data_IF_223958626355
#
_entry.id   IF_223958626355
#
_cell.length_a   1.000
_cell.length_b   1.000
_cell.length_c   1.000
_cell.angle_alpha   90.00
_cell.angle_beta   90.00
_cell.angle_gamma   90.00
#
_symmetry.space_group_name_H-M   'P 1'
#
loop_
_entity.id
_entity.type
_entity.pdbx_description
1 polymer ?
#
# COMPACT_ATOMS: atom_id res chain seq x y z
N UNK A 1 -24.62 -20.12 6.28
CA UNK A 1 -23.49 -20.87 6.64
C UNK A 1 -22.40 -19.12 6.31
N UNK A 2 -21.53 -18.94 7.07
CA UNK A 2 -20.65 -17.80 6.58
C UNK A 2 -19.41 -18.56 6.11
N UNK A 3 -18.96 -18.63 4.62
CA UNK A 3 -17.84 -19.24 4.48
C UNK A 3 -16.92 -19.07 4.90
N UNK A 4 -15.54 -20.69 5.37
CA UNK A 4 -14.90 -20.39 6.06
C UNK A 4 -14.10 -18.87 5.97
N UNK A 5 -13.50 -18.56 7.35
CA UNK A 5 -12.20 -17.02 6.90
C UNK A 5 -11.02 -17.62 6.43
N UNK A 6 -10.19 -17.11 5.68
CA UNK A 6 -8.78 -17.84 4.83
C UNK A 6 -8.20 -16.68 5.56
N UNK A 7 -7.01 -16.87 6.04
CA UNK A 7 -5.53 -16.51 6.31
C UNK A 7 -4.35 -16.17 5.95
N UNK A 8 -3.62 -15.50 5.29
CA UNK A 8 -2.77 -15.20 4.49
C UNK A 8 -1.43 -14.76 5.35
N UNK A 9 -0.70 -15.30 5.97
CA UNK A 9 0.03 -14.84 7.01
C UNK A 9 2.10 -14.39 6.42
N UNK A 10 2.51 -13.26 6.53
CA UNK A 10 4.05 -13.43 6.17
C UNK A 10 4.87 -13.90 6.89
N UNK A 11 5.35 -15.09 6.50
CA UNK A 11 6.70 -15.66 6.97
C UNK A 11 8.34 -14.91 6.46
N UNK A 12 9.24 -15.52 7.89
CA UNK A 12 10.63 -15.09 7.55
C UNK A 12 10.86 -15.32 5.76
N UNK A 13 11.87 -14.03 5.60
CA UNK A 13 11.72 -14.49 3.66
C UNK A 13 11.04 -14.64 2.82
N UNK A 14 9.93 -13.39 2.93
CA UNK A 14 8.93 -13.06 2.36
C UNK A 14 7.74 -14.09 2.13
N UNK A 15 7.92 -15.09 2.07
CA UNK A 15 7.05 -16.06 1.72
C UNK A 15 5.45 -16.00 2.67
N UNK A 16 4.52 -16.72 1.91
CA UNK A 16 3.04 -16.69 2.31
C UNK A 16 2.52 -18.00 2.56
N UNK A 17 2.44 -18.12 3.85
CA UNK A 17 1.19 -19.12 4.25
C UNK A 17 -0.22 -19.10 4.41
N UNK A 18 -1.01 -19.90 3.79
CA UNK A 18 -2.37 -19.98 3.45
C UNK A 18 -3.10 -21.08 4.56
N UNK A 19 -4.27 -20.58 5.18
CA UNK A 19 -4.77 -21.39 5.97
C UNK A 19 -5.99 -20.83 5.94
N UNK A 20 -6.63 -22.14 6.72
CA UNK A 20 -8.55 -21.50 6.94
C UNK A 20 -8.68 -21.79 8.54
N UNK A 21 -9.72 -21.49 9.16
CA UNK A 21 -10.06 -21.54 10.37
C UNK A 21 -11.62 -22.02 10.57
N UNK A 22 -11.84 -23.38 11.07
CA UNK A 22 -13.11 -24.15 10.38
C UNK A 22 -13.42 -24.40 9.05
N UNK A 23 -14.10 -25.65 9.00
CA UNK A 23 -14.41 -26.41 7.94
C UNK A 23 -14.48 -27.54 8.25
N UNK A 24 -15.31 -28.91 7.36
CA UNK A 24 -15.70 -29.84 7.65
C UNK A 24 -14.85 -30.54 5.95
N UNK A 25 -13.68 -30.81 6.48
CA UNK A 25 -12.73 -31.58 5.03
C UNK A 25 -11.34 -32.58 6.22
N UNK A 26 -12.25 -33.60 5.97
CA UNK A 26 -10.86 -34.50 6.76
C UNK A 26 -10.14 -34.72 6.36
N UNK A 27 -9.87 -34.35 4.62
CA UNK A 27 -8.54 -34.47 3.80
C UNK A 27 -7.42 -33.12 3.76
N UNK A 28 -7.35 -32.63 4.68
CA UNK A 28 -6.55 -31.14 5.14
C UNK A 28 -5.84 -31.86 5.92
N UNK A 29 -4.38 -31.47 5.35
CA UNK A 29 -3.24 -31.96 6.57
C UNK A 29 -2.85 -30.86 6.81
N UNK A 30 -2.26 -31.17 8.20
CA UNK A 30 -1.69 -30.47 9.36
C UNK A 30 -1.11 -29.18 8.73
N UNK A 31 -0.87 -27.71 9.10
CA UNK A 31 0.05 -27.28 8.63
C UNK A 31 1.31 -26.95 8.85
N UNK A 32 2.49 -27.53 8.60
CA UNK A 32 3.86 -27.85 9.40
C UNK A 32 4.30 -26.52 9.57
N UNK A 33 4.34 -25.48 8.73
CA UNK A 33 4.56 -23.96 8.67
C UNK A 33 4.00 -22.84 9.94
N UNK A 34 2.33 -23.34 9.91
CA UNK A 34 1.87 -22.36 11.24
C UNK A 34 2.07 -23.53 12.23
N UNK A 35 2.12 -24.76 12.50
CA UNK A 35 2.46 -25.21 13.61
C UNK A 35 4.31 -24.94 14.08
N UNK A 36 5.01 -24.65 13.33
CA UNK A 36 6.31 -24.10 13.30
C UNK A 36 6.11 -22.49 13.41
N UNK A 37 5.41 -21.88 13.10
CA UNK A 37 5.64 -20.19 13.74
C UNK A 37 5.16 -20.61 15.24
N UNK A 38 3.64 -21.30 15.97
CA UNK A 38 3.36 -21.26 17.18
C UNK A 38 4.33 -21.95 18.38
N UNK A 39 4.59 -23.00 17.40
CA UNK A 39 5.21 -24.15 18.07
C UNK A 39 4.47 -25.23 19.40
N UNK A 40 5.15 -25.90 19.89
CA UNK A 40 5.13 -26.39 21.09
C UNK A 40 5.14 -25.42 21.96
N UNK A 41 3.47 -25.18 23.03
CA UNK A 41 3.82 -24.24 23.91
C UNK A 41 3.60 -22.41 23.72
N UNK A 42 3.64 -22.24 22.42
CA UNK A 42 3.27 -20.71 22.33
C UNK A 42 2.05 -20.56 21.58
N UNK A 43 1.59 -18.87 21.98
CA UNK A 43 0.53 -18.43 21.91
C UNK A 43 0.45 -16.97 20.76
N UNK A 44 0.01 -16.71 20.03
CA UNK A 44 -0.33 -15.93 19.11
C UNK A 44 -1.60 -15.39 19.53
N UNK A 45 -1.98 -13.73 18.67
CA UNK A 45 -3.04 -13.68 18.70
C UNK A 45 -3.16 -12.61 17.48
N UNK A 46 -4.56 -13.33 17.04
CA UNK A 46 -5.05 -12.31 15.67
C UNK A 46 -5.24 -10.78 16.53
N UNK A 47 -5.04 -10.12 15.47
CA UNK A 47 -5.62 -8.60 16.26
C UNK A 47 -6.34 -8.33 13.83
N UNK A 48 -7.60 -8.13 14.11
CA UNK A 48 -7.79 -7.90 12.87
C UNK A 48 -9.51 -6.87 13.12
N UNK A 49 -9.13 -5.35 12.37
CA UNK A 49 -10.21 -4.00 12.51
C UNK A 49 -11.48 -5.13 11.90
N UNK A 50 -12.45 -5.45 13.07
CA UNK A 50 -13.62 -5.85 12.02
C UNK A 50 -14.32 -4.81 11.35
N UNK A 51 -14.25 -5.31 9.98
CA UNK A 51 -15.34 -4.45 8.90
C UNK A 51 -16.52 -5.13 9.36
N UNK A 52 -17.51 -4.30 9.63
CA UNK A 52 -19.31 -4.97 9.55
C UNK A 52 -19.25 -5.24 7.79
N UNK A 53 -19.96 -6.66 7.82
CA UNK A 53 -20.51 -6.54 6.40
C UNK A 53 -20.98 -5.23 6.06
N UNK A 54 -21.01 -4.83 4.15
CA UNK A 54 -21.18 -3.66 3.60
C UNK A 54 -21.19 -2.41 4.13
N UNK A 55 -20.09 -2.62 5.52
CA UNK A 55 -19.52 -0.99 5.75
C UNK A 55 -19.31 0.04 4.29
N UNK A 56 -18.93 -0.20 3.22
CA UNK A 56 -18.78 0.75 2.50
C UNK A 56 -17.28 1.43 2.83
N UNK A 57 -16.92 2.67 1.85
CA UNK A 57 -15.77 3.36 1.87
C UNK A 57 -14.93 3.77 3.85
N UNK A 58 -16.16 4.33 4.46
CA UNK A 58 -16.18 4.93 5.68
C UNK A 58 -15.90 4.14 6.69
N UNK A 59 -16.64 2.62 6.43
CA UNK A 59 -15.70 1.53 7.17
C UNK A 59 -14.33 1.22 7.46
N UNK A 60 -14.05 0.77 5.97
CA UNK A 60 -12.44 0.77 5.43
C UNK A 60 -11.38 1.73 6.14
N UNK A 61 -11.84 2.96 5.68
CA UNK A 61 -11.01 4.19 6.78
C UNK A 61 -10.85 4.16 8.16
N UNK A 62 -12.11 3.62 8.46
CA UNK A 62 -11.99 3.70 10.08
C UNK A 62 -11.20 2.63 10.98
N UNK A 63 -11.71 1.19 9.99
CA UNK A 63 -10.74 0.18 9.97
C UNK A 63 -9.36 0.34 10.23
N UNK A 64 -8.53 0.95 9.47
CA UNK A 64 -7.14 1.31 8.74
C UNK A 64 -6.55 1.76 10.00
N UNK A 65 -7.24 2.98 10.04
CA UNK A 65 -6.98 3.53 11.34
C UNK A 65 -6.66 3.29 12.80
N UNK A 66 -7.76 2.35 13.11
CA UNK A 66 -7.89 1.66 14.27
C UNK A 66 -6.48 0.84 14.21
N UNK A 67 -6.33 -0.06 13.06
CA UNK A 67 -4.82 -1.18 13.13
C UNK A 67 -3.81 -0.20 13.37
N UNK A 68 -3.74 1.01 12.69
CA UNK A 68 -2.64 1.84 12.66
C UNK A 68 -2.39 2.14 14.42
N UNK A 69 -3.29 2.48 14.77
CA UNK A 69 -3.26 3.13 16.13
C UNK A 69 -3.38 1.94 17.07
N UNK A 70 -3.28 0.96 17.04
CA UNK A 70 -2.79 -0.23 17.83
C UNK A 70 -1.89 -1.05 17.33
N UNK A 71 -1.10 -0.85 16.04
CA UNK A 71 0.31 -1.07 15.56
C UNK A 71 1.26 -0.11 16.09
N UNK A 72 1.03 1.08 16.83
CA UNK A 72 1.57 2.37 17.14
C UNK A 72 2.10 1.78 18.97
N UNK A 73 0.45 1.31 19.47
CA UNK A 73 0.23 0.79 20.72
C UNK A 73 0.85 -0.18 21.08
N UNK A 74 0.70 -1.15 20.45
CA UNK A 74 1.67 -2.93 20.32
C UNK A 74 2.91 -2.37 20.33
N UNK A 75 3.27 -1.50 19.68
CA UNK A 75 5.31 -1.07 19.53
C UNK A 75 5.36 -0.21 21.23
N UNK A 76 4.70 -0.11 21.93
CA UNK A 76 4.94 0.55 22.91
C UNK A 76 5.03 -0.54 24.35
N UNK A 77 5.32 0.19 25.47
CA UNK A 77 4.54 -0.95 26.81
C UNK A 77 5.31 -2.42 26.89
N UNK A 78 4.82 -2.84 27.33
CA UNK A 78 4.85 -4.59 27.68
C UNK A 78 5.00 -5.81 26.82
N UNK A 79 4.56 -5.04 25.42
CA UNK A 79 4.39 -5.57 24.27
C UNK A 79 5.29 -5.38 23.46
N UNK A 80 6.40 -4.43 24.04
CA UNK A 80 7.43 -4.29 22.72
C UNK A 80 8.32 -5.69 22.83
N UNK A 81 8.06 -6.61 23.37
CA UNK A 81 9.23 -7.60 23.10
C UNK A 81 8.35 -8.73 22.26
N UNK A 82 7.40 -8.30 21.59
CA UNK A 82 6.38 -9.34 20.96
C UNK A 82 6.62 -9.29 19.13
N UNK A 83 6.83 -10.55 18.69
CA UNK A 83 7.16 -10.65 17.13
C UNK A 83 5.46 -10.09 16.94
N UNK A 84 5.50 -9.19 15.85
CA UNK A 84 4.51 -8.54 14.83
C UNK A 84 5.03 -8.83 13.59
N UNK A 85 3.61 -9.75 13.07
CA UNK A 85 3.54 -10.46 11.74
C UNK A 85 2.32 -9.75 10.82
N UNK A 86 2.61 -9.19 9.28
CA UNK A 86 1.99 -8.62 8.76
C UNK A 86 0.71 -9.95 8.84
N UNK A 87 -0.59 -9.76 8.32
CA UNK A 87 -1.77 -11.22 8.39
C UNK A 87 -3.00 -10.63 7.62
N UNK A 88 -3.58 -11.14 6.51
CA UNK A 88 -4.10 -10.72 5.75
C UNK A 88 -6.00 -11.86 6.00
N UNK A 89 -6.59 -11.19 6.32
CA UNK A 89 -8.11 -12.43 6.53
C UNK A 89 -8.55 -11.77 5.00
N UNK A 90 -9.19 -12.95 4.36
CA UNK A 90 -9.82 -12.83 2.77
C UNK A 90 -10.85 -13.91 2.99
N UNK A 91 -12.05 -13.38 1.92
CA UNK A 91 -12.70 -15.22 1.39
C UNK A 91 -12.35 -15.68 0.42
N UNK A 92 -12.75 -17.44 0.41
CA UNK A 92 -12.55 -18.07 -0.43
C UNK A 92 -13.38 -17.51 -1.74
N UNK A 93 -13.52 -17.18 -3.69
CA UNK A 93 -13.69 -16.48 -4.38
C UNK A 93 -13.69 -15.23 -5.06
N UNK A 94 -12.53 -14.53 -3.97
CA UNK A 94 -11.72 -13.14 -4.91
C UNK A 94 -12.85 -11.67 -5.28
N UNK A 95 -13.76 -11.75 -4.27
CA UNK A 95 -14.80 -10.47 -4.31
C UNK A 95 -13.84 -9.38 -3.80
N UNK A 96 -14.55 -8.16 -4.24
CA UNK A 96 -13.89 -6.83 -3.86
C UNK A 96 -14.50 -6.67 -2.41
N UNK A 97 -13.48 -5.42 -1.30
CA UNK A 97 -14.08 -5.81 -0.29
C UNK A 97 -14.08 -6.55 0.62
N UNK A 98 -13.53 -7.84 0.26
CA UNK A 98 -13.24 -9.06 0.77
C UNK A 98 -12.27 -9.76 1.43
N UNK A 99 -11.44 -8.20 1.84
CA UNK A 99 -9.95 -8.48 2.29
C UNK A 99 -9.86 -7.50 4.19
N UNK A 100 -9.83 -8.26 4.98
CA UNK A 100 -9.26 -7.61 6.60
C UNK A 100 -7.90 -7.72 6.51
N UNK A 101 -7.52 -6.52 6.95
CA UNK A 101 -5.57 -6.22 7.46
C UNK A 101 -5.96 -6.73 8.71
N UNK A 102 -4.88 -7.25 9.28
CA UNK A 102 -4.44 -7.38 10.80
C UNK A 102 -3.19 -7.95 11.09
N UNK A 103 -2.57 -8.24 12.25
CA UNK A 103 -1.67 -8.65 12.55
C UNK A 103 -1.65 -9.86 13.28
N UNK A 104 -0.38 -10.82 13.55
CA UNK A 104 0.01 -11.87 14.01
C UNK A 104 0.87 -11.40 14.81
N UNK A 105 0.42 -11.27 16.66
CA UNK A 105 1.27 -11.01 18.13
C UNK A 105 1.76 -12.62 17.92
N UNK A 106 3.01 -12.99 18.46
CA UNK A 106 3.79 -13.48 18.31
C UNK A 106 4.68 -13.30 19.94
N UNK A 107 3.67 -14.16 20.77
CA UNK A 107 4.92 -14.01 22.70
C UNK A 107 6.22 -14.79 22.68
N UNK A 108 6.92 -14.52 22.62
CA UNK A 108 8.45 -15.47 23.13
C UNK A 108 8.81 -15.90 24.23
N UNK A 109 8.29 -14.57 25.12
CA UNK A 109 8.24 -14.88 26.65
C UNK A 109 7.12 -15.76 26.58
N UNK A 110 6.05 -16.17 26.50
CA UNK A 110 4.80 -16.76 26.41
C UNK A 110 3.96 -15.86 27.72
N UNK A 111 4.73 -14.93 28.41
CA UNK A 111 4.32 -14.13 29.69
C UNK A 111 2.46 -14.07 29.81
N UNK A 112 2.29 -14.65 31.04
CA UNK A 112 0.47 -14.55 31.32
C UNK A 112 0.21 -12.74 31.23
N UNK A 113 1.00 -11.91 31.07
CA UNK A 113 0.67 -10.28 30.86
C UNK A 113 0.65 -10.01 29.95
N UNK A 114 0.96 -11.12 28.39
CA UNK A 114 0.67 -10.53 27.09
C UNK A 114 -1.12 -10.26 26.54
N UNK A 115 -1.52 -11.37 27.39
CA UNK A 115 -2.60 -11.30 26.54
C UNK A 115 -3.86 -10.36 27.81
N UNK A 116 -3.08 -9.94 29.40
CA UNK A 116 -4.36 -9.11 29.99
C UNK A 116 -3.39 -7.32 29.66
N UNK A 117 -2.64 -6.98 28.47
CA UNK A 117 -2.00 -5.84 27.90
C UNK A 117 -3.05 -6.18 26.99
N UNK A 118 -2.74 -6.74 26.01
CA UNK A 118 -3.84 -7.55 24.56
C UNK A 118 -5.76 -7.03 24.87
N UNK A 119 -5.65 -7.39 25.88
CA UNK A 119 -7.54 -7.00 26.41
C UNK A 119 -7.24 -5.83 27.30
N UNK A 120 -6.73 -4.95 28.24
CA UNK A 120 -6.81 -3.79 28.34
C UNK A 120 -6.37 -2.83 26.87
N UNK A 121 -5.78 -3.38 25.96
CA UNK A 121 -5.42 -2.20 25.03
C UNK A 121 -6.87 -2.11 24.35
N UNK A 122 -7.58 -3.61 23.77
CA UNK A 122 -8.99 -3.68 22.85
C UNK A 122 -10.30 -3.10 23.44
N UNK A 123 -9.86 -3.68 24.98
CA UNK A 123 -11.28 -2.84 26.25
C UNK A 123 -11.33 -1.22 25.77
N UNK A 124 -10.54 -0.90 25.49
CA UNK A 124 -10.81 0.75 25.55
C UNK A 124 -11.57 1.16 23.87
N UNK A 125 -11.88 0.51 23.79
CA UNK A 125 -12.15 0.58 21.86
C UNK A 125 -13.78 0.33 21.87
N UNK A 126 -14.91 1.31 21.34
CA UNK A 126 -16.00 1.26 20.94
C UNK A 126 -16.48 -0.06 20.43
N UNK A 127 -17.13 -0.86 19.89
CA UNK A 127 -17.16 -2.00 18.98
C UNK A 127 -16.07 -2.78 18.62
N UNK A 128 -15.10 -2.61 19.70
CA UNK A 128 -13.50 -3.38 19.90
C UNK A 128 -13.65 -4.27 18.56
N UNK A 129 -12.20 -4.66 18.07
CA UNK A 129 -11.82 -5.85 17.61
C UNK A 129 -11.86 -7.27 18.16
N UNK A 130 -12.07 -8.20 17.58
CA UNK A 130 -12.18 -9.61 18.11
C UNK A 130 -10.78 -9.93 18.16
N UNK A 131 -11.02 -10.61 19.35
CA UNK A 131 -9.14 -11.31 19.76
C UNK A 131 -8.94 -12.79 18.96
N UNK A 132 -8.68 -13.24 18.31
CA UNK A 132 -8.18 -14.68 18.08
C UNK A 132 -7.15 -15.26 18.87
N UNK A 133 -6.88 -15.97 19.31
CA UNK A 133 -5.61 -16.52 20.13
C UNK A 133 -5.63 -17.73 19.70
N UNK A 134 -4.24 -18.07 19.17
CA UNK A 134 -4.36 -19.29 18.37
C UNK A 134 -2.74 -20.10 19.27
N UNK A 135 -3.34 -21.49 19.87
CA UNK A 135 -2.88 -22.47 20.47
C UNK A 135 -2.39 -23.78 19.85
N UNK A 136 -1.00 -23.98 20.14
CA UNK A 136 -0.90 -25.10 20.04
C UNK A 136 -0.85 -25.90 20.85
N UNK A 137 -1.02 -27.41 20.63
CA UNK A 137 -1.34 -28.26 21.29
C UNK A 137 -0.33 -29.95 20.90
N UNK A 138 -0.28 -30.56 21.94
CA UNK A 138 1.02 -32.01 22.07
C UNK A 138 1.17 -32.50 20.75
N UNK A 139 0.03 -32.66 19.78
CA UNK A 139 -0.09 -32.92 18.72
C UNK A 139 1.08 -32.57 17.35
N UNK A 140 1.30 -31.26 17.81
CA UNK A 140 1.50 -29.93 16.81
C UNK A 140 0.69 -29.64 16.15
N UNK A 141 -0.82 -29.30 16.35
CA UNK A 141 -2.10 -28.90 15.79
C UNK A 141 -2.21 -27.64 16.21
N UNK A 142 -2.53 -27.11 15.50
CA UNK A 142 -2.81 -25.63 16.05
C UNK A 142 -4.39 -25.39 15.96
N UNK A 143 -4.83 -24.40 17.14
CA UNK A 143 -6.46 -24.19 17.04
C UNK A 143 -6.53 -22.85 17.02
N UNK A 144 -7.47 -22.68 17.28
CA UNK A 144 -8.49 -20.86 17.31
C UNK A 144 -9.45 -21.00 18.46
N UNK A 145 -9.34 -19.55 19.10
CA UNK A 145 -10.11 -19.27 20.22
C UNK A 145 -10.13 -17.70 19.82
N UNK A 146 -12.19 -17.72 19.80
CA UNK A 146 -12.31 -16.25 19.71
C UNK A 146 -12.47 -15.45 20.67
N UNK A 147 -12.32 -13.96 21.21
CA UNK A 147 -12.36 -13.71 22.47
C UNK A 147 -13.02 -12.57 21.81
N UNK A 148 -14.53 -12.10 23.25
CA UNK A 148 -14.85 -10.56 22.89
C UNK A 148 -15.04 -10.12 23.99
N UNK A 149 -14.90 -8.84 23.91
CA UNK A 149 -15.38 -7.47 25.46
C UNK A 149 -16.33 -8.13 25.82
N UNK A 150 -16.61 -7.92 27.35
CA UNK A 150 -18.20 -8.05 27.52
C UNK A 150 -17.90 -6.72 28.78
N UNK A 151 -18.99 -6.23 28.16
CA UNK A 151 -18.89 -4.78 28.99
C UNK A 151 -18.94 -4.62 29.96
N UNK A 152 -17.43 -4.38 30.47
CA UNK A 152 -17.33 -4.17 32.33
C UNK A 152 -16.58 -5.39 32.94
N UNK A 153 -16.95 -6.31 31.96
CA UNK A 153 -16.86 -7.99 33.01
C UNK A 153 -15.83 -8.55 32.56
N UNK A 154 -15.03 -7.96 31.32
CA UNK A 154 -13.82 -8.58 31.16
C UNK A 154 -13.75 -9.50 29.50
N UNK A 155 -13.34 -10.37 29.01
CA UNK A 155 -13.09 -10.80 27.99
C UNK A 155 -13.74 -12.10 28.09
N UNK A 156 -14.40 -12.69 26.97
CA UNK A 156 -15.58 -13.95 26.84
C UNK A 156 -15.06 -14.70 25.71
N UNK A 157 -15.13 -16.01 26.06
CA UNK A 157 -14.81 -16.90 24.55
C UNK A 157 -16.09 -17.16 23.80
N UNK A 158 -16.28 -16.58 22.51
CA UNK A 158 -17.29 -16.62 21.75
C UNK A 158 -16.86 -18.03 20.36
N UNK A 159 -17.91 -19.06 20.55
CA UNK A 159 -18.26 -20.26 19.72
C UNK A 159 -17.33 -21.23 19.99
N UNK A 160 -17.18 -22.38 19.55
CA UNK A 160 -16.21 -23.34 19.56
C UNK A 160 -15.01 -23.16 19.23
N UNK A 161 -13.73 -23.74 20.10
CA UNK A 161 -12.19 -23.95 19.31
C UNK A 161 -12.24 -24.44 17.92
N UNK A 162 -11.68 -23.64 17.01
CA UNK A 162 -11.79 -24.20 15.79
C UNK A 162 -10.41 -24.61 15.49
N UNK A 163 -9.76 -25.54 14.34
CA UNK A 163 -9.04 -26.46 14.15
C UNK A 163 -8.14 -25.60 13.05
N UNK A 164 -6.90 -25.26 12.86
CA UNK A 164 -6.35 -24.73 11.67
C UNK A 164 -5.98 -25.47 11.07
N UNK A 165 -6.13 -25.26 9.22
CA UNK A 165 -6.01 -26.54 8.38
C UNK A 165 -5.05 -25.40 7.23
N UNK A 166 -4.29 -26.40 6.75
CA UNK A 166 -3.50 -25.30 5.48
C UNK A 166 -4.89 -25.36 4.32
N UNK A 167 -4.73 -24.77 3.63
CA UNK A 167 -5.05 -24.11 1.91
C UNK A 167 -4.19 -23.96 1.37
N UNK A 168 -4.34 -24.57 0.08
CA UNK A 168 -3.72 -24.17 -1.54
C UNK A 168 -3.83 -22.47 -1.25
N UNK A 169 -2.38 -22.00 -1.61
CA UNK A 169 -2.40 -21.15 -1.97
C UNK A 169 -3.39 -20.53 -3.10
N UNK A 170 -3.61 -19.59 -3.25
CA UNK A 170 -4.46 -18.23 -4.53
C UNK A 170 -3.82 -18.14 -5.27
N UNK A 171 -4.53 -18.33 -7.02
CA UNK A 171 -3.66 -17.93 -8.19
C UNK A 171 -3.06 -16.50 -8.17
N UNK A 172 -4.19 -15.93 -7.19
CA UNK A 172 -3.66 -14.51 -6.54
C UNK A 172 -3.30 -13.98 -5.62
N UNK A 173 -2.58 -13.05 -5.11
CA UNK A 173 -2.38 -12.34 -4.26
C UNK A 173 -3.92 -12.09 -3.51
N UNK A 174 -4.33 -12.38 -2.32
CA UNK A 174 -5.55 -12.13 -1.75
C UNK A 174 -6.14 -10.50 -1.65
N UNK A 175 -5.25 -9.80 -1.88
CA UNK A 175 -5.44 -8.24 -1.53
C UNK A 175 -5.73 -7.94 -3.42
N UNK A 176 -5.51 -8.23 -4.07
CA UNK A 176 -5.70 -7.85 -5.54
C UNK A 176 -7.04 -7.46 -6.15
N UNK A 177 -8.00 -7.93 -5.80
CA UNK A 177 -8.97 -7.17 -6.10
C UNK A 177 -9.72 -6.14 -5.44
N UNK A 178 -8.79 -5.34 -4.08
CA UNK A 178 -9.63 -4.66 -3.25
C UNK A 178 -8.37 -3.33 -3.85
N UNK A 179 -7.10 -3.87 -4.10
CA UNK A 179 -6.43 -2.32 -4.80
C UNK A 179 -7.15 -1.08 -5.31
N UNK A 180 -7.94 -1.16 -6.59
CA UNK A 180 -8.68 -0.12 -6.91
C UNK A 180 -9.63 0.34 -6.04
N UNK A 181 -9.91 0.02 -4.88
CA UNK A 181 -10.92 1.04 -3.78
C UNK A 181 -9.54 1.34 -2.70
N UNK A 182 -8.84 0.08 -2.54
CA UNK A 182 -7.79 0.62 -0.97
C UNK A 182 -6.98 1.47 -1.37
N UNK A 183 -6.19 1.52 -2.41
CA UNK A 183 -4.94 1.79 -2.74
C UNK A 183 -4.13 2.70 -3.79
N UNK A 184 -4.61 1.60 -5.26
CA UNK A 184 -4.42 2.45 -6.64
C UNK A 184 -5.31 3.38 -7.07
N UNK A 185 -5.98 3.29 -6.56
CA UNK A 185 -7.47 4.13 -7.10
C UNK A 185 -7.28 4.93 -8.50
N UNK A 186 -7.84 3.77 -9.70
CA UNK A 186 -7.81 3.89 -10.98
C UNK A 186 -9.00 4.85 -11.63
N UNK A 187 -9.75 5.22 -10.60
CA UNK A 187 -11.04 6.18 -10.87
C UNK A 187 -11.28 7.26 -9.39
N UNK A 188 -11.47 8.68 -10.56
CA UNK A 188 -11.67 10.08 -9.18
C UNK A 188 -12.28 9.26 -8.12
N UNK A 189 -13.14 9.01 -8.45
CA UNK A 189 -14.49 8.71 -7.10
C UNK A 189 -14.03 7.98 -6.42
N UNK A 190 -13.41 6.98 -6.66
CA UNK A 190 -12.76 6.04 -5.27
C UNK A 190 -12.06 6.79 -4.48
N UNK A 191 -11.06 7.38 -4.68
CA UNK A 191 -10.37 7.95 -3.74
C UNK A 191 -10.70 9.30 -3.38
N UNK A 192 -11.90 10.19 -3.84
CA UNK A 192 -12.87 11.15 -3.13
C UNK A 192 -13.23 10.28 -2.16
N UNK A 193 -14.16 9.05 -2.13
CA UNK A 193 -15.05 8.77 -1.05
C UNK A 193 -13.80 8.48 0.04
N UNK A 194 -12.86 8.19 -0.34
CA UNK A 194 -11.79 7.81 0.99
C UNK A 194 -11.83 9.36 2.02
N UNK A 195 -11.61 10.11 1.16
CA UNK A 195 -11.26 11.93 1.93
C UNK A 195 -12.53 11.94 2.38
N UNK A 196 -13.85 11.97 1.54
CA UNK A 196 -14.74 12.62 2.14
C UNK A 196 -15.32 11.39 3.29
N UNK A 197 -15.01 10.20 3.51
CA UNK A 197 -14.76 9.71 4.84
C UNK A 197 -13.69 10.19 6.18
N UNK A 198 -12.98 10.91 5.30
CA UNK A 198 -11.81 11.49 6.57
C UNK A 198 -12.59 13.03 6.68
N UNK A 199 -13.11 13.82 6.72
CA UNK A 199 -13.54 14.79 7.02
C UNK A 199 -13.62 15.09 8.32
N UNK A 200 -14.19 13.82 8.62
CA UNK A 200 -15.13 13.82 10.57
C UNK A 200 -13.47 13.95 11.23
N UNK A 201 -12.13 14.28 10.77
CA UNK A 201 -10.94 13.65 11.40
C UNK A 201 -9.66 14.04 10.99
N UNK A 202 -9.41 14.25 9.82
CA UNK A 202 -8.69 15.08 8.95
C UNK A 202 -9.48 16.57 8.39
N UNK A 203 -9.46 17.77 9.13
CA UNK A 203 -10.04 18.66 8.24
C UNK A 203 -9.71 18.90 6.79
N UNK A 204 -8.14 19.32 6.55
CA UNK A 204 -7.58 19.22 5.63
C UNK A 204 -8.32 18.23 4.35
N UNK A 205 -8.91 17.50 4.83
CA UNK A 205 -9.65 16.48 3.58
C UNK A 205 -10.14 17.19 2.95
N UNK A 206 -11.33 18.28 3.21
CA UNK A 206 -12.24 19.14 2.59
C UNK A 206 -11.53 19.72 2.23
N UNK A 207 -10.55 20.45 2.13
CA UNK A 207 -9.82 21.81 1.48
C UNK A 207 -9.63 21.02 0.08
N UNK A 208 -8.47 19.76 0.43
CA UNK A 208 -8.63 18.74 -0.92
C UNK A 208 -9.35 18.83 -2.16
N UNK A 209 -10.94 18.10 -1.33
CA UNK A 209 -11.76 18.28 -1.78
C UNK A 209 -12.48 19.30 -2.53
N UNK A 210 -12.49 20.28 -2.11
CA UNK A 210 -12.41 21.95 -2.62
C UNK A 210 -11.61 22.58 -4.11
N UNK A 211 -10.52 21.69 -3.82
CA UNK A 211 -9.52 21.97 -4.91
C UNK A 211 -9.89 21.01 -6.06
N UNK A 212 -10.33 19.24 -5.68
CA UNK A 212 -10.82 18.67 -6.57
C UNK A 212 -11.85 18.91 -7.34
N UNK A 213 -12.90 19.55 -6.83
CA UNK A 213 -14.12 19.66 -7.14
C UNK A 213 -14.17 20.92 -8.12
N UNK A 214 -12.91 21.84 -7.97
CA UNK A 214 -12.60 23.01 -9.08
C UNK A 214 -12.45 21.74 -10.76
N UNK A 215 -11.59 21.27 -10.36
CA UNK A 215 -10.66 20.09 -11.49
C UNK A 215 -12.55 19.63 -12.27
N UNK A 216 -12.10 19.89 -13.77
CA UNK A 216 -12.92 18.90 -14.46
C UNK A 216 -13.42 17.65 -14.47
N UNK A 217 -14.12 17.00 -14.87
CA UNK A 217 -14.74 15.72 -14.70
C UNK A 217 -13.51 15.11 -15.75
N UNK A 218 -13.51 15.32 -17.17
CA UNK A 218 -13.03 14.71 -18.07
C UNK A 218 -11.98 16.08 -18.33
N UNK A 219 -10.36 15.62 -18.58
CA UNK A 219 -9.04 16.82 -18.66
C UNK A 219 -8.54 16.09 -20.09
N UNK A 220 -8.54 17.05 -21.13
CA UNK A 220 -7.57 16.48 -22.00
C UNK A 220 -6.37 17.38 -22.47
N UNK A 221 -5.66 17.15 -22.95
CA UNK A 221 -4.16 17.83 -23.27
C UNK A 221 -4.57 18.43 -24.52
N UNK A 222 -3.95 19.71 -24.46
CA UNK A 222 -3.70 20.71 -25.80
C UNK A 222 -2.89 20.15 -26.61
N UNK A 223 -2.27 20.78 -27.51
CA UNK A 223 -1.75 20.26 -28.78
C UNK A 223 -0.05 20.04 -28.56
N UNK A 224 0.45 20.42 -27.10
CA UNK A 224 1.41 20.10 -26.94
C UNK A 224 1.91 18.88 -26.05
N UNK A 225 3.71 17.76 -25.90
CA UNK A 225 3.37 17.08 -26.23
C UNK A 225 3.33 16.86 -24.33
N UNK A 226 3.29 15.85 -23.61
CA UNK A 226 3.28 15.80 -22.18
C UNK A 226 3.88 14.96 -21.97
N UNK A 227 4.89 14.98 -20.94
CA UNK A 227 6.11 13.79 -20.48
C UNK A 227 6.19 13.80 -18.83
N UNK A 228 6.34 12.85 -18.75
CA UNK A 228 6.55 12.51 -17.43
C UNK A 228 7.27 11.63 -16.92
N UNK A 229 8.01 12.09 -15.60
CA UNK A 229 9.68 11.45 -15.73
C UNK A 229 9.45 10.82 -14.39
N UNK A 230 9.40 9.40 -14.28
CA UNK A 230 9.65 8.78 -12.72
C UNK A 230 10.54 8.15 -12.62
N UNK A 231 10.94 7.46 -11.71
CA UNK A 231 11.75 6.81 -10.56
C UNK A 231 12.11 7.44 -9.61
N UNK A 232 12.74 6.38 -8.62
CA UNK A 232 12.67 5.91 -7.17
C UNK A 232 13.68 7.38 -6.70
N UNK A 233 13.29 7.71 -5.35
CA UNK A 233 14.03 8.95 -5.25
C UNK A 233 15.73 8.64 -5.17
N UNK A 234 16.50 9.99 -5.12
CA UNK A 234 17.94 10.26 -5.69
C UNK A 234 18.28 9.56 -7.12
N UNK A 235 17.38 9.29 -8.05
CA UNK A 235 17.77 8.71 -9.49
C UNK A 235 18.09 9.70 -10.08
N UNK A 236 18.23 11.37 -9.91
CA UNK A 236 18.77 12.81 -10.68
C UNK A 236 17.55 12.95 -11.23
N UNK A 237 15.67 12.78 -10.63
CA UNK A 237 15.09 13.49 -11.45
C UNK A 237 14.63 14.47 -11.57
N UNK A 238 14.94 15.67 -10.55
CA UNK A 238 14.75 17.28 -9.71
C UNK A 238 15.54 17.27 -11.08
N UNK A 239 17.08 17.13 -11.09
CA UNK A 239 18.15 17.90 -11.74
C UNK A 239 17.66 17.98 -13.71
N UNK A 240 16.89 16.53 -13.43
CA UNK A 240 16.77 16.08 -15.21
C UNK A 240 15.52 16.84 -15.83
N UNK A 241 14.72 16.52 -14.55
CA UNK A 241 13.02 17.51 -15.08
C UNK A 241 13.69 19.40 -15.13
N UNK A 242 14.34 19.87 -14.37
CA UNK A 242 15.16 21.08 -15.07
C UNK A 242 15.50 21.37 -16.21
N UNK A 243 16.21 20.42 -16.03
CA UNK A 243 17.31 20.76 -17.21
C UNK A 243 16.49 20.29 -19.21
N UNK A 244 15.50 19.78 -18.75
CA UNK A 244 15.21 19.19 -20.19
C UNK A 244 13.88 20.13 -19.90
N UNK A 245 13.37 20.90 -19.01
CA UNK A 245 12.13 21.83 -19.04
C UNK A 245 12.90 23.23 -19.30
N UNK A 246 14.19 23.84 -19.39
CA UNK A 246 14.49 24.61 -19.51
C UNK A 246 15.52 24.26 -21.26
N UNK A 247 15.65 23.73 -21.29
CA UNK A 247 15.92 22.91 -23.19
C UNK A 247 14.70 23.18 -23.91
N UNK A 248 13.58 22.69 -23.17
CA UNK A 248 12.10 22.47 -24.38
C UNK A 248 11.66 23.28 -23.93
N UNK A 249 11.64 24.88 -22.80
CA UNK A 249 10.74 25.37 -22.45
C UNK A 249 9.29 25.58 -22.49
N UNK A 250 9.49 24.12 -21.60
CA UNK A 250 8.56 23.61 -21.09
C UNK A 250 8.07 23.90 -19.56
N UNK A 251 6.76 23.77 -19.89
CA UNK A 251 5.91 23.95 -17.95
C UNK A 251 6.61 22.82 -17.26
N UNK A 252 7.26 23.44 -16.03
CA UNK A 252 7.80 22.26 -15.49
C UNK A 252 6.57 21.97 -13.89
N UNK A 253 5.95 20.88 -14.31
CA UNK A 253 5.40 20.47 -13.09
C UNK A 253 5.60 19.23 -12.46
N UNK A 254 4.68 19.38 -11.22
CA UNK A 254 5.06 18.34 -9.99
C UNK A 254 3.64 17.83 -9.26
N UNK A 255 4.20 16.15 -9.33
CA UNK A 255 2.54 15.64 -8.30
C UNK A 255 3.39 15.08 -6.65
N UNK A 256 2.52 15.72 -5.88
CA UNK A 256 1.37 16.25 -5.58
C UNK A 256 1.41 17.44 -5.91
N UNK A 257 0.49 18.71 -6.53
CA UNK A 257 0.85 19.99 -6.41
C UNK A 257 1.23 20.69 -5.33
N UNK A 258 1.76 22.48 -5.65
CA UNK A 258 2.26 23.01 -5.08
C UNK A 258 0.61 23.60 -3.67
N UNK A 259 -0.29 23.53 -4.16
CA UNK A 259 -1.39 24.22 -3.54
C UNK A 259 -2.03 22.86 -2.84
N UNK A 260 -1.53 21.56 -2.48
CA UNK A 260 -1.63 20.90 -1.59
C UNK A 260 -0.62 19.98 -0.99
N UNK A 261 0.53 20.51 -1.02
CA UNK A 261 2.37 20.68 -0.72
C UNK A 261 1.64 21.07 1.18
N UNK A 262 1.32 21.57 1.36
CA UNK A 262 1.48 21.69 2.45
C UNK A 262 0.81 20.65 3.46
N UNK A 263 -0.01 20.09 2.98
CA UNK A 263 -0.86 19.27 3.90
C UNK A 263 -0.20 17.72 3.42
N UNK A 264 0.89 17.10 2.72
CA UNK A 264 1.64 16.27 2.25
C UNK A 264 2.39 15.20 4.04
N UNK A 265 2.87 16.21 5.10
CA UNK A 265 2.91 15.45 6.21
C UNK A 265 1.72 14.84 7.35
N UNK A 266 0.99 15.21 6.87
CA UNK A 266 -0.09 14.96 7.17
C UNK A 266 -0.91 13.79 7.28
N UNK A 267 -1.01 13.31 5.59
CA UNK A 267 -1.18 12.25 4.98
C UNK A 267 -0.47 11.17 4.95
N UNK A 268 1.04 11.48 4.87
CA UNK A 268 1.73 10.68 5.24
C UNK A 268 2.26 9.93 6.22
N UNK A 269 1.85 10.35 7.54
CA UNK A 269 1.03 10.21 8.41
C UNK A 269 0.31 8.66 8.96
N UNK A 270 -1.05 9.08 7.83
CA UNK A 270 -2.30 8.33 7.45
C UNK A 270 -2.12 6.81 6.98
N UNK A 271 -2.87 5.85 7.52
CA UNK A 271 -2.42 4.63 6.86
C UNK A 271 -3.01 4.60 5.11
N UNK A 272 -2.25 3.97 4.54
CA UNK A 272 -1.83 3.63 3.23
C UNK A 272 -3.39 3.88 2.01
N UNK A 273 -4.23 3.39 2.72
CA UNK A 273 -6.04 3.95 2.09
C UNK A 273 -6.12 5.61 2.14
N UNK A 274 -5.44 5.80 3.11
CA UNK A 274 -6.30 7.32 3.59
C UNK A 274 -4.71 8.16 2.32
N UNK A 275 -3.54 8.10 2.63
CA UNK A 275 -2.12 8.34 2.14
C UNK A 275 -2.43 7.94 0.93
N UNK A 276 -2.72 7.30 0.24
CA UNK A 276 -2.73 7.23 -1.68
C UNK A 276 -3.92 7.64 -2.09
N UNK A 277 -4.69 7.80 -1.20
CA UNK A 277 -6.30 8.66 -2.02
C UNK A 277 -5.78 10.00 -1.83
N UNK A 278 -5.14 10.66 -1.20
CA UNK A 278 -4.39 12.11 -0.94
C UNK A 278 -3.84 12.28 -2.58
N UNK A 279 -2.82 11.16 -2.71
CA UNK A 279 -1.97 11.40 -4.10
C UNK A 279 -2.58 11.22 -5.38
N UNK A 280 -3.55 10.56 -5.13
CA UNK A 280 -4.66 10.09 -6.59
C UNK A 280 -5.36 11.22 -6.97
N UNK A 281 -5.91 11.72 -5.94
CA UNK A 281 -6.17 13.13 -5.97
C UNK A 281 -5.60 14.21 -6.42
N UNK A 282 -4.31 14.39 -5.94
CA UNK A 282 -3.45 15.44 -6.32
C UNK A 282 -3.05 15.23 -7.57
N UNK A 283 -3.18 13.81 -8.06
CA UNK A 283 -3.14 13.67 -9.96
C UNK A 283 -3.98 13.99 -10.50
N UNK A 284 -5.26 14.63 -10.15
CA UNK A 284 -6.43 14.82 -10.88
C UNK A 284 -6.30 16.43 -10.88
N UNK A 285 -5.88 17.25 -9.70
CA UNK A 285 -5.41 18.53 -9.28
C UNK A 285 -4.10 18.98 -11.12
N UNK A 286 -2.81 17.85 -10.61
CA UNK A 286 -2.12 18.38 -11.62
C UNK A 286 -2.36 17.69 -13.16
N UNK A 287 -3.72 16.71 -13.49
CA UNK A 287 -3.96 16.84 -14.29
C UNK A 287 -4.71 18.20 -15.69
N UNK A 288 -5.61 19.04 -14.44
CA UNK A 288 -6.02 20.37 -15.02
C UNK A 288 -4.93 21.55 -15.11
N UNK A 289 -4.16 21.02 -14.83
CA UNK A 289 -2.83 22.19 -14.93
C UNK A 289 -2.39 21.93 -16.07
N UNK A 290 -1.67 20.45 -16.26
CA UNK A 290 -1.64 19.98 -17.49
C UNK A 290 -2.17 20.05 -18.70
N UNK A 291 -3.17 20.07 -18.79
CA UNK A 291 -4.34 20.77 -19.90
C UNK A 291 -4.43 22.06 -20.24
N UNK A 292 -3.98 22.92 -18.91
CA UNK A 292 -3.75 24.14 -19.27
C UNK A 292 -2.50 24.57 -20.19
N UNK A 293 -1.52 24.07 -19.75
CA UNK A 293 -0.37 24.76 -19.77
C UNK A 293 0.19 23.90 -21.05
N UNK A 294 -0.39 22.51 -21.59
CA UNK A 294 0.18 22.09 -22.71
C UNK A 294 -0.89 22.31 -24.24
N UNK A 295 -1.54 23.38 -23.65
CA UNK A 295 -2.16 24.64 -24.73
C UNK A 295 -1.15 25.47 -25.45
N UNK A 296 -0.14 25.76 -24.42
CA UNK A 296 0.84 26.80 -24.99
C UNK A 296 2.17 26.25 -24.89
N UNK A 297 2.67 24.87 -24.35
CA UNK A 297 4.03 24.54 -24.37
C UNK A 297 4.19 23.18 -24.07
N UNK A 298 5.42 22.86 -24.22
CA UNK A 298 5.17 20.95 -24.04
C UNK A 298 5.20 21.00 -22.24
N UNK A 299 5.09 20.51 -21.57
CA UNK A 299 4.62 19.44 -19.85
C UNK A 299 5.75 18.84 -19.49
N UNK A 300 6.71 18.93 -18.50
CA UNK A 300 7.09 18.12 -17.79
C UNK A 300 6.51 17.91 -16.73
N UNK A 301 6.41 16.56 -16.44
CA UNK A 301 5.88 16.24 -14.88
C UNK A 301 7.10 15.57 -14.40
N UNK A 302 7.03 16.09 -13.10
CA UNK A 302 8.05 15.49 -11.94
C UNK A 302 7.06 14.40 -11.18
N UNK A 303 6.92 13.11 -11.64
CA UNK A 303 6.64 12.09 -10.59
C UNK A 303 4.63 12.13 -11.23
N UNK A 304 3.86 11.17 -11.56
CA UNK A 304 2.60 10.76 -11.52
C UNK A 304 1.79 10.12 -11.12
N UNK A 305 0.96 9.34 -11.84
CA UNK A 305 0.13 8.36 -11.44
C UNK A 305 0.65 6.81 -11.43
N UNK A 306 1.75 6.60 -11.88
CA UNK A 306 2.82 5.30 -11.88
C UNK A 306 3.53 5.23 -10.39
N UNK A 307 4.06 6.53 -9.93
CA UNK A 307 4.39 7.07 -8.51
C UNK A 307 3.76 6.56 -7.60
N UNK A 308 2.00 6.90 -7.72
CA UNK A 308 1.36 6.45 -6.85
C UNK A 308 0.72 5.11 -7.10
N UNK A 309 0.68 4.37 -8.10
CA UNK A 309 -0.07 2.70 -8.16
C UNK A 309 1.24 1.55 -7.57
N UNK A 310 2.96 1.88 -8.50
CA UNK A 310 3.58 1.41 -7.85
C UNK A 310 3.85 1.09 -6.45
N UNK A 311 4.41 2.31 -5.91
CA UNK A 311 4.07 1.95 -4.17
C UNK A 311 3.13 1.50 -3.38
N UNK A 312 2.01 1.77 -3.84
CA UNK A 312 0.64 1.06 -3.84
C UNK A 312 0.89 -0.02 -4.02
N UNK A 313 0.84 -0.84 -4.94
CA UNK A 313 1.35 -2.43 -5.34
C UNK A 313 2.05 -2.94 -4.18
N UNK A 314 3.23 -2.47 -4.05
CA UNK A 314 4.37 -2.90 -3.51
C UNK A 314 4.38 -3.12 -1.89
N UNK A 315 3.30 -1.63 -1.60
CA UNK A 315 3.29 -1.66 -0.06
C UNK A 315 1.96 -2.62 0.49
N UNK A 316 1.16 -2.80 -0.26
CA UNK A 316 -0.42 -3.62 0.03
C UNK A 316 0.00 -5.03 -0.68
N UNK A 317 0.84 -5.77 -1.31
CA UNK A 317 0.83 -6.79 -2.06
C UNK A 317 2.18 -7.41 -0.91
N UNK A 318 1.49 -8.70 0.11
CA UNK A 318 3.09 -8.96 1.06
C UNK A 318 3.35 -9.90 -0.04
N UNK A 319 5.03 -10.10 1.14
CA UNK A 319 5.62 -11.44 0.69
C UNK A 319 6.38 -10.89 -0.68
N UNK A 320 6.88 -12.02 -1.07
CA UNK A 320 8.32 -11.74 -2.42
C UNK A 320 7.23 -11.03 -3.71
N UNK A 321 8.57 -11.08 -4.66
CA UNK A 321 8.31 -10.62 -5.86
C UNK A 321 7.21 -11.16 -7.03
N UNK A 322 7.31 -12.62 -6.39
CA UNK A 322 6.64 -13.74 -6.99
C UNK A 322 4.75 -13.65 -6.75
N UNK A 323 4.63 -13.12 -5.66
CA UNK A 323 3.09 -12.14 -5.05
C UNK A 323 2.43 -11.04 -5.79
N UNK A 324 2.96 -10.02 -6.64
CA UNK A 324 3.04 -9.62 -7.33
C UNK A 324 1.95 -9.65 -8.31
N UNK A 325 1.28 -9.16 -8.66
CA UNK A 325 0.44 -8.77 -9.88
C UNK A 325 0.99 -9.26 -11.51
N UNK A 326 0.36 -10.31 -11.91
CA UNK A 326 0.70 -10.76 -13.46
C UNK A 326 1.06 -9.61 -14.41
N UNK A 327 1.95 -9.56 -15.45
CA UNK A 327 2.36 -9.02 -16.64
C UNK A 327 1.00 -8.85 -17.31
N UNK A 328 0.39 -7.33 -17.45
CA UNK A 328 -0.87 -7.12 -18.13
C UNK A 328 -1.99 -7.17 -17.56
N UNK A 329 -1.91 -7.16 -16.14
CA UNK A 329 -3.00 -7.39 -15.00
C UNK A 329 -3.15 -5.76 -15.04
N UNK A 330 -4.99 -5.94 -15.15
CA UNK A 330 -5.48 -4.71 -15.12
C UNK A 330 -5.11 -3.50 -14.80
N UNK A 331 -4.54 -3.79 -12.98
CA UNK A 331 -4.33 -2.88 -12.42
C UNK A 331 -2.65 -2.12 -12.65
N UNK A 332 -2.23 -2.76 -14.01
CA UNK A 332 -0.83 -2.07 -14.38
C UNK A 332 -1.92 -0.69 -15.48
N UNK A 333 -2.68 -0.74 -16.03
CA UNK A 333 -3.41 0.18 -16.76
C UNK A 333 -3.47 1.65 -16.51
N UNK A 334 -3.05 2.63 -17.19
CA UNK A 334 -3.28 3.79 -17.04
C UNK A 334 -5.12 4.36 -16.54
N UNK A 335 -5.22 5.10 -15.58
CA UNK A 335 -6.35 5.13 -15.69
C UNK A 335 -7.24 5.68 -16.43
N UNK A 336 -8.74 5.53 -16.77
CA UNK A 336 -9.49 5.65 -17.70
C UNK A 336 -9.82 7.62 -17.65
N UNK A 337 -10.19 7.57 -16.45
CA UNK A 337 -10.37 9.25 -16.07
C UNK A 337 -9.42 9.88 -15.82
N UNK A 338 -8.04 9.66 -15.99
CA UNK A 338 -7.16 10.87 -15.97
C UNK A 338 -6.21 11.22 -17.06
N UNK A 339 -6.11 12.34 -17.75
CA UNK A 339 -5.08 12.81 -18.33
C UNK A 339 -3.88 11.94 -18.76
N UNK A 340 -3.90 11.56 -19.86
CA UNK A 340 -2.94 10.03 -20.18
C UNK A 340 -1.83 11.19 -20.76
N UNK A 341 -0.45 10.86 -20.52
CA UNK A 341 0.96 11.71 -20.72
C UNK A 341 1.04 10.72 -22.07
N UNK A 342 1.88 11.64 -23.15
CA UNK A 342 2.17 11.13 -24.19
C UNK A 342 3.65 9.63 -24.38
N UNK A 343 4.69 10.58 -23.49
CA UNK A 343 5.51 9.83 -22.96
C UNK A 343 5.47 9.47 -21.27
N UNK A 344 6.24 8.23 -21.12
CA UNK A 344 6.90 8.14 -19.53
C UNK A 344 8.13 7.92 -19.64
N UNK A 345 8.91 8.56 -19.42
CA UNK A 345 10.52 8.07 -18.90
C UNK A 345 11.08 7.42 -17.20
N UNK A 346 11.72 6.37 -17.08
CA UNK A 346 11.75 6.06 -15.69
C UNK A 346 13.38 6.28 -15.68
N UNK A 347 13.81 7.09 -14.88
CA UNK A 347 15.03 6.80 -14.55
C UNK A 347 15.70 6.06 -13.71
N UNK A 348 16.56 5.14 -14.25
CA UNK A 348 17.43 4.17 -13.07
C UNK A 348 18.65 4.25 -13.06
N UNK A 349 18.90 4.06 -11.84
CA UNK A 349 20.55 4.15 -11.21
C UNK A 349 21.06 2.58 -10.71
N UNK A 350 21.85 2.49 -10.43
CA UNK A 350 22.20 1.39 -9.71
C UNK A 350 22.26 1.64 -7.78
N UNK A 351 22.04 0.66 -7.59
CA UNK A 351 21.56 0.70 -6.27
C UNK A 351 23.02 1.15 -5.17
N UNK A 352 23.85 1.16 -5.41
CA UNK A 352 24.64 1.48 -5.30
C UNK A 352 25.14 3.56 -5.25
N UNK A 353 25.21 3.43 -6.23
CA UNK A 353 24.66 4.85 -6.90
C UNK A 353 23.68 5.70 -6.01
N UNK A 354 22.62 4.56 -5.91
CA UNK A 354 21.48 5.45 -5.55
C UNK A 354 21.75 5.85 -4.29
N UNK A 355 22.68 4.83 -3.26
CA UNK A 355 22.93 5.24 -2.20
C UNK A 355 24.49 6.30 -1.68
N UNK A 356 24.94 6.49 -3.03
CA UNK A 356 26.07 7.29 -2.55
C UNK A 356 25.16 8.75 -2.66
N UNK A 357 24.40 9.14 -3.73
CA UNK A 357 23.47 10.17 -3.67
C UNK A 357 22.67 10.61 -2.40
N UNK A 358 22.03 9.54 -1.38
CA UNK A 358 21.56 9.74 -0.09
C UNK A 358 22.56 9.73 0.45
N UNK A 359 23.60 9.62 0.39
CA UNK A 359 23.87 9.70 1.80
C UNK A 359 24.60 11.26 1.30
N UNK A 360 25.52 11.69 0.16
CA UNK A 360 25.86 13.13 -0.17
C UNK A 360 24.51 14.43 0.01
N UNK A 361 23.22 13.97 0.19
CA UNK A 361 22.29 14.49 -0.06
C UNK A 361 22.29 15.86 1.65
N UNK A 362 22.88 14.93 2.62
CA UNK A 362 22.86 15.42 4.18
C UNK A 362 20.91 15.81 5.13
N UNK A 363 19.88 15.45 3.78
CA UNK A 363 18.61 15.80 4.17
C UNK A 363 17.78 14.61 5.00
N UNK A 364 17.20 15.27 6.40
CA UNK A 364 15.97 14.05 6.67
C UNK A 364 15.54 13.22 5.62
N UNK A 365 15.39 11.52 5.78
CA UNK A 365 14.87 10.95 4.96
C UNK A 365 13.36 10.92 4.86
N UNK A 366 12.75 10.53 4.29
CA UNK A 366 11.37 10.15 3.81
C UNK A 366 11.31 8.74 4.41
N UNK A 367 10.06 8.28 4.95
CA UNK A 367 9.92 7.18 5.54
C UNK A 367 9.84 5.83 3.99
N UNK A 368 9.02 6.76 2.91
CA UNK A 368 9.68 5.58 1.67
C UNK A 368 11.06 5.45 1.21
N UNK A 369 11.69 6.74 1.36
CA UNK A 369 13.99 6.26 1.46
C UNK A 369 13.74 5.30 2.47
N UNK A 370 13.91 5.14 3.56
CA UNK A 370 13.98 4.69 4.79
C UNK A 370 13.70 3.18 4.39
N UNK A 371 12.38 3.00 3.99
CA UNK A 371 11.80 1.64 3.86
C UNK A 371 12.41 1.33 2.26
N UNK A 372 12.71 2.14 1.17
CA UNK A 372 13.68 1.47 0.23
C UNK A 372 15.08 0.77 0.53
N UNK A 373 15.47 1.77 1.69
CA UNK A 373 16.55 1.77 2.08
C UNK A 373 16.79 0.25 2.65
N UNK A 374 16.26 0.08 3.72
CA UNK A 374 16.19 -0.90 4.78
C UNK A 374 15.61 -2.41 4.02
N UNK A 375 14.55 -2.18 3.11
CA UNK A 375 13.97 -3.78 2.45
C UNK A 375 14.62 -3.28 1.14
N UNK A 376 15.12 -4.41 0.33
CA UNK A 376 15.80 -4.85 -0.82
C UNK A 376 14.39 -5.39 -1.88
N UNK A 377 13.39 -5.90 -1.09
CA UNK A 377 12.11 -7.10 -1.57
C UNK A 377 11.29 -5.47 -2.00
N UNK A 378 10.89 -4.80 -1.29
CA UNK A 378 9.90 -3.69 -1.00
C UNK A 378 10.86 -2.89 -2.55
N UNK A 379 12.37 -2.43 -2.31
CA UNK A 379 12.80 -1.74 -3.77
C UNK A 379 12.00 -2.65 -4.98
N UNK A 380 12.53 -3.75 -5.08
CA UNK A 380 12.22 -4.43 -6.31
C UNK A 380 11.07 -4.60 -6.78
N UNK A 381 10.16 -4.73 -5.98
CA UNK A 381 8.80 -4.33 -6.00
C UNK A 381 8.40 -3.26 -7.07
N UNK A 382 8.70 -2.29 -6.43
CA UNK A 382 8.57 -0.69 -7.24
C UNK A 382 9.09 -0.99 -8.33
N UNK A 383 10.33 -1.11 -8.84
CA UNK A 383 10.77 -1.23 -9.66
C UNK A 383 10.19 -2.33 -10.78
N UNK A 384 9.94 -3.40 -10.45
CA UNK A 384 9.10 -4.18 -10.89
C UNK A 384 7.60 -3.85 -11.53
N UNK A 385 6.94 -3.33 -10.55
CA UNK A 385 5.71 -2.68 -10.75
C UNK A 385 5.89 -1.76 -11.98
N UNK A 386 7.04 -0.89 -12.07
CA UNK A 386 7.39 0.38 -12.87
C UNK A 386 7.22 -0.07 -14.52
N UNK A 387 8.22 -1.46 -14.75
CA UNK A 387 8.23 -2.41 -15.61
C UNK A 387 6.84 -2.67 -16.04
N UNK A 388 6.01 -2.85 -15.50
CA UNK A 388 4.86 -3.96 -15.82
C UNK A 388 3.18 -2.72 -16.09
N UNK A 389 3.99 -1.26 -15.98
CA UNK A 389 2.96 -0.39 -15.88
C UNK A 389 2.56 -0.12 -17.63
N UNK A 390 1.49 0.04 -18.22
CA UNK A 390 0.82 0.27 -19.22
C UNK A 390 0.33 1.64 -19.63
N UNK A 391 -0.11 1.77 -20.65
CA UNK A 391 -0.99 2.44 -21.56
C UNK A 391 -0.85 3.91 -21.12
N UNK A 392 0.56 4.56 -21.10
CA UNK A 392 1.65 4.17 -21.14
C UNK A 392 2.44 2.96 -20.65
N UNK A 393 3.36 2.88 -20.97
CA UNK A 393 4.52 2.23 -20.40
C UNK A 393 5.56 3.14 -19.59
N UNK A 394 6.50 3.07 -19.28
CA UNK A 394 7.99 3.45 -19.03
C UNK A 394 8.70 3.28 -20.02
N UNK A 395 9.34 4.05 -20.86
CA UNK A 395 10.92 3.77 -21.31
C UNK A 395 12.08 3.79 -20.34
N UNK A 396 13.23 3.20 -20.07
CA UNK A 396 14.09 3.35 -19.27
C UNK A 396 14.98 3.76 -19.84
N UNK A 397 15.86 5.01 -18.24
CA UNK A 397 16.35 5.72 -18.94
C UNK A 397 17.73 5.60 -17.65
N UNK A 398 18.50 5.29 -18.60
CA UNK A 398 20.05 5.16 -17.65
C UNK A 398 20.28 6.46 -16.66
N UNK A 399 20.45 6.79 -15.44
CA UNK A 399 20.97 7.95 -14.75
C UNK A 399 22.00 8.11 -13.97
N UNK A 400 22.68 6.98 -14.20
CA UNK A 400 24.23 6.70 -14.12
C UNK A 400 25.32 7.53 -14.78
N UNK A 401 25.47 8.11 -16.00
CA UNK A 401 26.24 8.87 -16.60
C UNK A 401 25.99 10.06 -16.33
N UNK A 402 26.79 11.27 -16.41
CA UNK A 402 27.24 12.55 -17.04
C UNK A 402 25.67 13.20 -17.22
N UNK A 403 25.55 14.43 -15.87
CA UNK A 403 23.91 14.78 -15.94
C UNK A 403 23.78 15.43 -17.62
N UNK A 404 24.64 15.72 -18.42
CA UNK A 404 24.49 16.25 -20.08
C UNK A 404 24.60 15.48 -20.58
N UNK A 405 25.09 13.95 -20.63
CA UNK A 405 24.76 12.61 -20.91
C UNK A 405 23.24 12.09 -21.34
N UNK A 406 22.68 12.38 -19.52
CA UNK A 406 21.55 12.30 -19.43
C UNK A 406 20.31 13.02 -19.88
N UNK A 407 20.85 14.18 -20.22
CA UNK A 407 19.97 15.16 -20.82
C UNK A 407 19.73 14.97 -22.44
N UNK A 408 21.02 14.85 -22.66
CA UNK A 408 21.14 14.59 -24.40
C UNK A 408 20.10 13.31 -24.52
N UNK A 409 20.70 11.88 -23.67
CA UNK A 409 19.28 10.86 -24.09
C UNK A 409 17.79 11.79 -23.65
N UNK A 410 17.38 11.97 -22.95
CA UNK A 410 16.49 12.20 -22.71
C UNK A 410 15.66 13.54 -23.45
N UNK A 411 16.29 14.43 -24.16
CA UNK A 411 15.93 14.80 -25.19
C UNK A 411 15.47 14.24 -27.05
N UNK A 412 16.53 13.59 -26.65
CA UNK A 412 16.69 12.49 -28.00
C UNK A 412 15.36 11.54 -27.96
N UNK A 413 15.10 11.06 -26.66
CA UNK A 413 13.68 10.03 -26.70
C UNK A 413 12.99 10.99 -26.92
N UNK A 414 12.53 12.21 -26.11
CA UNK A 414 11.46 13.02 -26.41
C UNK A 414 11.37 13.28 -28.12
N UNK A 415 12.11 13.49 -28.41
CA UNK A 415 12.08 14.16 -30.36
C UNK A 415 11.59 13.01 -31.00
N UNK A 416 12.39 11.33 -30.91
CA UNK A 416 11.80 10.55 -31.71
C UNK A 416 10.45 9.71 -31.15
N UNK A 417 10.00 10.08 -30.13
CA UNK A 417 8.17 9.81 -29.64
C UNK A 417 7.32 10.90 -29.70
N UNK A 418 8.23 12.25 -29.96
CA UNK A 418 6.52 13.54 -29.55
C UNK A 418 6.63 14.12 -30.97
N UNK A 419 7.74 14.00 -31.85
CA UNK A 419 7.51 15.17 -33.21
C UNK A 419 6.30 14.44 -34.31
#
# INVERSE_FOLDING_TARGET
MEPPRRLALELPGCALAHFAVGGPDPGLRPEPRAAALLGPGGRGYLLCAGLAPGGGCAARVRAARLLQRLLLALRRGPLRGCQLRPLLCYRPGGGADGVQRGFLLLDPGHGPDTRRALCALLGEAPGGPRLGEFVGDARRQVWQRLWEPRGGEGWRQVGPCERVVSVPEPALHPVLPDLPSSAVFPHRRAARAVLEACVPFIPEAQAVLDLVDQCPEQVQKGKFPVIVIEGLDATGKTTVTQSVSDSLKAALLKSPPACISQWRKIFDDEPTIIRRAFYSLGNYIVASEIAKESTKSPVIVDRYWHSTATYAIATEVTGGLQHLPPVHHSIYQWPRDLLKPDLVLLLTVSPEERMRRIQGRGMERTREETELEANSIFRQKVEMSYQRMENPGCLLVDASPSREEVLQMVLSIIQNNCN
#
